data_IF_608157944451
#
_entry.id   IF_608157944451
#
_cell.length_a   1.000
_cell.length_b   1.000
_cell.length_c   1.000
_cell.angle_alpha   90.00
_cell.angle_beta   90.00
_cell.angle_gamma   90.00
#
_symmetry.space_group_name_H-M   'P 1'
#
loop_
_entity.id
_entity.type
_entity.pdbx_description
1 polymer ?
#
# COMPACT_ATOMS: atom_id res chain seq x y z
N UNK A 1 -19.17 16.23 42.47
CA UNK A 1 -17.74 16.15 42.53
C UNK A 1 -16.80 15.15 42.00
N UNK A 2 -16.46 14.89 40.73
CA UNK A 2 -15.42 13.77 40.75
C UNK A 2 -14.32 14.13 40.71
N UNK A 3 -13.05 13.32 41.48
CA UNK A 3 -11.95 13.40 41.56
C UNK A 3 -11.27 12.87 40.18
N UNK A 4 -10.41 13.40 39.71
CA UNK A 4 -9.59 12.96 38.19
C UNK A 4 -8.65 11.91 38.50
N UNK A 5 -9.18 11.02 37.91
CA UNK A 5 -8.51 9.57 37.82
C UNK A 5 -6.91 10.04 37.86
N UNK A 6 -6.08 9.23 38.54
CA UNK A 6 -4.73 9.31 39.15
C UNK A 6 -4.51 7.96 37.43
N UNK A 7 -3.65 9.32 37.08
CA UNK A 7 -3.16 8.65 35.80
C UNK A 7 -1.94 8.18 36.02
N UNK A 8 -1.36 6.65 35.56
CA UNK A 8 -0.51 5.73 35.33
C UNK A 8 0.67 6.11 34.58
N UNK A 9 1.92 6.41 35.63
CA UNK A 9 3.27 6.64 35.26
C UNK A 9 3.67 6.70 33.97
N UNK A 10 3.18 5.45 33.06
CA UNK A 10 3.06 5.41 31.68
C UNK A 10 2.74 6.16 31.02
N UNK A 11 1.57 6.67 31.03
CA UNK A 11 0.33 7.61 30.31
C UNK A 11 1.31 8.48 30.42
N UNK A 12 2.00 9.41 31.69
CA UNK A 12 2.13 10.83 32.03
C UNK A 12 3.61 10.58 31.18
N UNK A 13 4.66 9.49 31.07
CA UNK A 13 6.09 9.27 30.42
C UNK A 13 5.60 9.34 29.04
N UNK A 14 4.48 8.51 28.02
CA UNK A 14 4.77 8.53 26.64
C UNK A 14 3.64 10.10 26.43
N UNK A 15 2.97 10.71 27.40
CA UNK A 15 2.64 12.36 27.07
C UNK A 15 3.80 13.29 27.00
N UNK A 16 5.06 12.87 28.01
CA UNK A 16 5.85 13.20 28.35
C UNK A 16 6.68 13.82 26.97
N UNK A 17 7.26 12.41 26.44
CA UNK A 17 8.05 11.71 24.84
C UNK A 17 7.33 12.66 23.77
N UNK A 18 5.73 12.73 23.68
CA UNK A 18 5.19 13.33 22.86
C UNK A 18 5.39 14.39 23.06
N UNK A 19 5.29 15.38 23.99
CA UNK A 19 5.55 16.78 24.91
C UNK A 19 7.24 17.06 23.94
N UNK A 20 7.70 16.34 24.24
CA UNK A 20 8.98 16.49 24.12
C UNK A 20 9.64 16.70 22.72
N UNK A 21 8.97 15.98 21.58
CA UNK A 21 8.88 16.30 20.25
C UNK A 21 8.08 17.50 19.94
N UNK A 22 8.67 19.02 20.32
CA UNK A 22 8.41 20.12 20.05
C UNK A 22 8.05 20.71 18.81
N UNK A 23 9.01 19.95 17.39
CA UNK A 23 8.88 19.96 15.93
C UNK A 23 7.61 19.30 15.26
N UNK A 24 7.38 17.76 15.58
CA UNK A 24 6.37 17.52 15.26
C UNK A 24 4.54 17.71 15.73
N UNK A 25 4.94 18.35 17.29
CA UNK A 25 3.85 18.67 17.88
C UNK A 25 3.31 20.17 17.59
N UNK A 26 4.69 20.91 16.93
CA UNK A 26 4.43 22.06 16.23
C UNK A 26 3.84 22.34 15.10
N UNK A 27 3.86 21.23 13.79
CA UNK A 27 3.35 20.93 12.91
C UNK A 27 1.24 20.20 13.66
N UNK A 28 1.24 19.60 14.37
CA UNK A 28 0.04 18.91 15.06
C UNK A 28 -0.46 19.91 15.35
N UNK A 29 0.10 21.30 16.27
CA UNK A 29 -0.86 22.05 16.88
C UNK A 29 -1.06 23.37 15.93
N UNK A 30 -0.16 23.47 14.86
CA UNK A 30 -0.81 24.82 14.23
C UNK A 30 -1.70 24.47 12.70
N UNK A 31 -1.22 23.14 11.77
CA UNK A 31 -1.95 22.85 11.24
C UNK A 31 -3.13 21.42 10.93
N UNK A 32 -2.81 21.09 12.33
CA UNK A 32 -4.15 19.90 12.72
C UNK A 32 -3.27 18.83 12.34
N UNK A 33 -3.80 17.79 12.85
CA UNK A 33 -3.47 16.50 12.26
C UNK A 33 -3.88 15.60 11.12
N UNK A 34 -5.16 16.40 10.04
CA UNK A 34 -5.67 16.12 8.86
C UNK A 34 -4.48 16.62 7.84
N UNK A 35 -3.67 17.62 8.01
CA UNK A 35 -2.64 18.19 7.28
C UNK A 35 -1.47 17.25 7.49
N UNK A 36 -0.73 16.50 8.79
CA UNK A 36 0.00 15.32 8.62
C UNK A 36 -0.50 14.20 8.05
N UNK A 37 -1.89 13.69 8.07
CA UNK A 37 -1.94 12.62 7.90
C UNK A 37 -2.37 12.79 6.24
N UNK A 38 -2.56 13.93 5.46
CA UNK A 38 -2.44 14.23 4.13
C UNK A 38 -0.69 14.20 3.87
N UNK A 39 0.13 14.67 4.10
CA UNK A 39 1.88 14.47 3.91
C UNK A 39 1.91 13.61 3.62
N UNK A 40 1.59 13.06 5.07
CA UNK A 40 2.60 11.79 5.37
C UNK A 40 1.77 10.25 4.11
N UNK A 41 0.42 10.38 3.95
CA UNK A 41 -0.37 9.61 3.04
C UNK A 41 0.67 10.00 1.55
N UNK A 42 0.79 10.78 1.11
CA UNK A 42 1.62 11.37 -0.26
C UNK A 42 2.79 10.54 -0.40
N UNK A 43 3.67 11.01 1.19
CA UNK A 43 5.15 10.47 0.79
C UNK A 43 4.98 9.20 1.09
N UNK A 44 4.29 8.36 2.22
CA UNK A 44 3.95 7.25 1.49
C UNK A 44 3.61 6.58 0.62
N UNK A 45 2.99 7.04 -0.32
CA UNK A 45 2.58 7.10 -1.58
C UNK A 45 4.13 6.86 -2.59
N UNK A 46 4.53 7.90 -2.66
CA UNK A 46 6.16 8.25 -3.50
C UNK A 46 7.20 7.05 -3.21
N UNK A 47 7.15 6.21 -1.75
CA UNK A 47 8.04 5.74 -1.73
C UNK A 47 7.40 4.07 -2.54
N UNK A 48 6.02 4.07 -2.21
CA UNK A 48 5.74 2.99 -2.93
C UNK A 48 5.54 2.29 -4.13
N UNK A 49 5.57 4.07 -4.73
CA UNK A 49 5.74 4.22 -6.59
C UNK A 49 7.05 4.02 -6.64
N UNK A 50 8.00 4.48 -6.23
CA UNK A 50 9.87 3.62 -6.14
C UNK A 50 10.09 1.91 -5.66
N UNK A 51 9.21 1.34 -4.95
CA UNK A 51 9.32 0.26 -4.40
C UNK A 51 8.80 -0.36 -5.56
N UNK A 52 7.37 0.35 -5.81
CA UNK A 52 6.56 -0.84 -7.19
C UNK A 52 7.48 -0.85 -8.77
N UNK A 53 8.43 0.19 -8.61
CA UNK A 53 9.07 0.00 -9.71
C UNK A 53 10.28 -0.63 -9.40
N UNK A 54 10.87 -0.67 -8.52
CA UNK A 54 12.29 -1.49 -7.83
C UNK A 54 11.87 -2.83 -8.00
N UNK A 55 10.63 -3.49 -7.95
CA UNK A 55 10.14 -4.72 -7.77
C UNK A 55 9.68 -5.22 -8.82
N UNK A 56 9.11 -4.15 -9.93
CA UNK A 56 9.04 -4.87 -10.96
C UNK A 56 10.27 -5.27 -11.76
N UNK A 57 11.59 -4.04 -11.56
CA UNK A 57 12.54 -4.95 -12.18
C UNK A 57 13.29 -6.05 -11.47
N UNK A 58 13.12 -6.31 -10.03
CA UNK A 58 13.78 -7.59 -9.56
C UNK A 58 12.92 -8.65 -10.16
N UNK A 59 11.36 -8.53 -10.39
CA UNK A 59 10.69 -9.86 -10.60
C UNK A 59 10.95 -9.73 -12.31
N UNK A 60 11.92 -8.88 -12.97
CA UNK A 60 11.87 -9.51 -14.55
C UNK A 60 13.20 -10.32 -14.44
N UNK A 61 13.79 -10.50 -13.34
CA UNK A 61 14.95 -11.73 -13.59
C UNK A 61 14.26 -12.99 -13.53
N UNK A 62 12.90 -13.36 -13.34
CA UNK A 62 12.37 -14.71 -13.39
C UNK A 62 12.44 -15.15 -14.46
N UNK A 63 12.77 -14.44 -16.19
CA UNK A 63 12.88 -15.15 -17.09
C UNK A 63 14.48 -15.76 -17.04
N UNK A 64 14.93 -15.69 -16.34
CA UNK A 64 16.78 -16.45 -16.24
C UNK A 64 16.43 -16.56 -14.54
N UNK A 65 15.98 -18.00 -14.32
CA UNK A 65 15.82 -18.63 -13.26
C UNK A 65 17.01 -18.26 -12.28
N UNK A 66 18.32 -18.83 -12.98
CA UNK A 66 19.86 -18.25 -11.85
C UNK A 66 20.32 -17.30 -11.96
N UNK A 67 19.38 -15.93 -12.58
CA UNK A 67 20.08 -15.01 -12.65
C UNK A 67 19.30 -14.05 -11.65
N UNK A 68 17.70 -15.13 -11.06
CA UNK A 68 16.72 -14.60 -10.46
C UNK A 68 17.74 -15.15 -9.10
N UNK A 69 18.00 -16.14 -8.78
CA UNK A 69 18.40 -17.07 -7.94
C UNK A 69 19.29 -15.90 -6.79
N UNK A 70 20.33 -15.52 -8.18
CA UNK A 70 21.67 -14.90 -7.77
C UNK A 70 21.13 -13.25 -7.59
N UNK A 71 19.80 -12.71 -7.76
CA UNK A 71 19.33 -11.49 -7.07
C UNK A 71 18.99 -11.53 -5.74
N UNK A 72 18.27 -12.97 -5.38
CA UNK A 72 17.56 -13.40 -4.25
C UNK A 72 18.69 -13.43 -3.17
N UNK A 73 19.91 -13.87 -3.77
CA UNK A 73 21.20 -14.42 -2.42
C UNK A 73 21.28 -12.31 -2.66
N UNK A 74 21.77 -11.63 -3.20
CA UNK A 74 21.43 -10.62 -2.39
C UNK A 74 20.75 -9.53 -1.66
N UNK A 75 19.28 -9.72 -2.32
CA UNK A 75 18.34 -9.41 -1.13
C UNK A 75 18.59 -10.18 0.13
N UNK A 76 18.75 -11.30 0.24
CA UNK A 76 19.09 -12.35 1.41
C UNK A 76 19.71 -12.03 2.75
N UNK A 77 20.10 -10.43 2.50
CA UNK A 77 21.03 -9.64 3.72
C UNK A 77 20.09 -8.90 4.67
N UNK A 78 20.61 -9.21 5.99
CA UNK A 78 19.67 -8.34 7.22
C UNK A 78 19.35 -6.99 6.77
N UNK A 79 20.06 -6.62 6.42
CA UNK A 79 19.87 -5.31 5.29
C UNK A 79 18.45 -5.08 4.54
N UNK A 80 19.01 -5.61 4.03
CA UNK A 80 17.08 -5.93 2.88
C UNK A 80 15.99 -6.14 3.47
N UNK A 81 16.47 -7.50 4.39
CA UNK A 81 15.16 -8.19 5.04
C UNK A 81 14.38 -7.11 5.90
N UNK A 82 15.64 -6.20 6.95
CA UNK A 82 15.05 -5.60 7.68
C UNK A 82 14.10 -4.35 6.98
N UNK A 83 14.42 -3.82 5.80
CA UNK A 83 13.58 -2.52 4.67
C UNK A 83 12.84 -3.68 4.28
N UNK A 84 12.15 -4.59 3.96
CA UNK A 84 10.96 -5.46 3.32
C UNK A 84 10.55 -5.46 4.62
N UNK A 85 10.60 -5.67 5.80
CA UNK A 85 9.46 -5.77 7.11
C UNK A 85 9.45 -4.61 6.86
N UNK A 86 10.31 -3.30 7.04
CA UNK A 86 10.05 -1.67 7.37
C UNK A 86 8.97 -1.45 6.21
N UNK A 87 9.01 -1.69 5.18
CA UNK A 87 8.27 -1.41 3.95
C UNK A 87 6.65 -1.74 4.22
N UNK A 88 6.27 -2.62 4.86
CA UNK A 88 5.11 -2.82 5.51
C UNK A 88 4.66 -1.87 6.62
N UNK A 89 4.88 -1.02 6.61
CA UNK A 89 4.96 0.43 7.33
C UNK A 89 4.17 1.65 6.85
N UNK A 90 5.02 2.22 5.51
CA UNK A 90 4.14 2.89 4.36
C UNK A 90 2.73 2.53 3.55
N UNK A 91 3.36 0.99 3.35
CA UNK A 91 2.04 0.35 2.62
C UNK A 91 0.97 0.03 3.43
N UNK A 92 0.66 -0.45 5.04
CA UNK A 92 -0.20 -0.51 5.50
C UNK A 92 -0.92 1.07 5.92
N UNK A 93 0.43 1.73 6.34
CA UNK A 93 -0.25 3.58 6.45
C UNK A 93 -1.24 4.00 5.11
N UNK A 94 -0.30 3.88 3.96
CA UNK A 94 -0.94 4.10 2.81
C UNK A 94 -2.61 3.98 2.76
N UNK A 95 -2.98 2.34 2.86
CA UNK A 95 -3.99 1.59 2.64
C UNK A 95 -4.92 2.31 3.72
N UNK A 96 -4.59 2.40 4.92
CA UNK A 96 -5.90 2.67 5.73
C UNK A 96 -5.97 4.00 5.84
N UNK A 97 -4.91 4.50 5.64
CA UNK A 97 -5.19 6.22 5.31
C UNK A 97 -6.29 6.40 4.35
N UNK A 98 -5.86 6.03 3.02
CA UNK A 98 -6.67 5.72 1.94
C UNK A 98 -8.23 5.45 2.17
N UNK A 99 -8.06 4.43 3.34
CA UNK A 99 -9.31 4.13 3.65
C UNK A 99 -10.07 4.96 4.13
N UNK A 100 -9.39 5.73 5.24
CA UNK A 100 -10.20 6.98 6.10
C UNK A 100 -11.24 8.05 4.95
N UNK A 101 -10.01 8.09 4.04
CA UNK A 101 -10.76 9.12 2.96
C UNK A 101 -11.74 8.68 2.16
N UNK A 102 -11.92 6.89 1.97
CA UNK A 102 -13.15 6.61 1.35
C UNK A 102 -14.47 6.26 2.25
N UNK A 103 -13.63 6.66 3.96
CA UNK A 103 -15.10 6.55 4.69
C UNK A 103 -15.32 7.94 4.56
N UNK A 104 -14.51 9.01 4.49
CA UNK A 104 -15.22 10.34 4.78
C UNK A 104 -15.91 10.40 3.39
N UNK A 105 -15.56 10.36 2.20
CA UNK A 105 -16.11 10.71 0.92
C UNK A 105 -17.15 9.68 1.07
N UNK A 106 -17.11 8.52 0.60
CA UNK A 106 -18.12 7.93 -0.11
C UNK A 106 -19.55 7.30 1.43
N UNK A 107 -18.91 6.82 2.15
CA UNK A 107 -19.86 6.89 3.67
C UNK A 107 -20.14 7.96 4.55
N UNK A 108 -19.95 9.20 4.01
CA UNK A 108 -20.07 10.03 4.91
C UNK A 108 -19.43 10.26 6.51
N UNK A 109 -18.71 9.46 6.70
CA UNK A 109 -18.31 9.64 8.07
C UNK A 109 -17.36 10.84 8.95
N UNK A 110 -18.22 11.28 9.57
CA UNK A 110 -17.55 12.66 10.51
C UNK A 110 -16.82 12.88 11.21
N UNK A 111 -15.75 11.76 11.60
CA UNK A 111 -15.32 11.40 12.91
C UNK A 111 -13.66 11.22 12.87
N UNK A 112 -13.34 12.13 12.15
CA UNK A 112 -12.01 12.56 12.00
C UNK A 112 -10.68 11.82 12.97
N UNK A 113 -10.55 12.57 14.42
CA UNK A 113 -10.14 11.84 15.63
C UNK A 113 -10.46 10.50 15.82
N UNK A 114 -11.41 9.71 15.59
CA UNK A 114 -11.83 8.82 15.80
C UNK A 114 -10.99 7.90 14.70
N UNK A 115 -11.16 7.98 13.20
CA UNK A 115 -10.53 7.86 12.25
C UNK A 115 -9.06 7.80 11.95
N UNK A 116 -8.35 8.46 12.73
CA UNK A 116 -7.35 9.11 12.90
C UNK A 116 -6.63 7.92 13.60
N UNK A 117 -7.15 7.53 15.02
CA UNK A 117 -6.86 6.57 16.05
C UNK A 117 -6.83 5.13 15.38
N UNK A 118 -7.91 4.64 14.78
CA UNK A 118 -8.33 3.33 14.23
C UNK A 118 -7.22 2.92 12.89
N UNK A 119 -6.90 4.13 11.95
CA UNK A 119 -6.08 3.95 11.51
C UNK A 119 -4.51 3.66 11.91
N UNK A 120 -3.79 4.17 13.10
CA UNK A 120 -2.93 3.66 14.02
C UNK A 120 -3.08 2.75 14.35
N UNK A 121 -4.55 2.19 15.37
CA UNK A 121 -4.28 0.91 15.96
C UNK A 121 -4.16 -0.23 15.05
N UNK A 122 -5.13 -0.66 13.96
CA UNK A 122 -5.02 -0.95 12.59
C UNK A 122 -3.88 -1.72 12.06
N UNK A 123 -3.03 -0.46 11.84
CA UNK A 123 -1.65 -0.25 11.48
C UNK A 123 -0.61 -0.88 12.40
N UNK A 124 -0.86 -0.77 13.38
CA UNK A 124 -0.02 -1.52 14.47
C UNK A 124 -0.12 -3.17 14.63
N UNK A 125 -1.45 -3.55 14.68
CA UNK A 125 -1.92 -4.72 15.06
C UNK A 125 -1.72 -5.39 13.44
N UNK A 126 -1.79 -5.21 12.46
CA UNK A 126 -1.24 -5.66 10.85
C UNK A 126 0.92 -5.67 11.32
N UNK A 127 1.14 -4.72 11.52
CA UNK A 127 2.57 -5.16 11.28
C UNK A 127 3.22 -6.08 12.21
N UNK A 128 2.62 -5.83 13.78
CA UNK A 128 3.06 -6.89 14.80
C UNK A 128 2.78 -8.27 14.55
N UNK A 129 1.24 -8.80 13.86
CA UNK A 129 0.96 -9.61 13.06
C UNK A 129 1.48 -10.47 11.84
N UNK A 130 1.96 -9.47 10.88
CA UNK A 130 2.80 -9.71 10.09
C UNK A 130 4.73 -10.13 10.84
N UNK A 131 4.95 -9.30 11.70
CA UNK A 131 6.35 -9.71 12.21
C UNK A 131 6.22 -11.13 12.91
N UNK A 132 5.09 -11.15 13.61
CA UNK A 132 4.88 -12.47 14.42
C UNK A 132 4.89 -13.69 13.48
N UNK A 133 4.46 -13.43 12.31
CA UNK A 133 4.49 -14.51 11.03
C UNK A 133 5.44 -15.22 10.46
N UNK A 134 6.10 -13.65 10.26
CA UNK A 134 7.49 -13.88 9.88
C UNK A 134 8.73 -14.25 10.86
N UNK A 135 8.39 -14.11 12.11
CA UNK A 135 9.52 -14.90 13.23
C UNK A 135 9.01 -16.30 12.88
N UNK A 136 7.84 -17.08 12.95
CA UNK A 136 7.75 -17.84 13.14
C UNK A 136 7.89 -18.57 11.86
N UNK A 137 7.76 -18.13 10.51
CA UNK A 137 8.29 -18.51 9.13
C UNK A 137 7.38 -19.76 8.64
N UNK A 138 6.73 -20.57 8.95
CA UNK A 138 6.93 -21.72 9.15
C UNK A 138 5.38 -22.46 8.41
N UNK A 139 4.36 -21.41 7.66
CA UNK A 139 3.04 -20.94 7.77
C UNK A 139 2.69 -21.16 6.48
N UNK A 140 1.97 -22.07 6.25
CA UNK A 140 1.26 -23.15 5.20
C UNK A 140 -0.74 -22.59 4.78
N UNK A 141 -1.03 -22.32 4.12
CA UNK A 141 -2.22 -22.05 3.12
C UNK A 141 -1.62 -22.22 1.75
N UNK A 142 -3.08 -22.92 1.26
CA UNK A 142 -3.09 -23.22 -0.13
C UNK A 142 -2.97 -21.87 -1.24
N UNK A 143 -2.35 -21.53 -1.90
CA UNK A 143 -2.85 -20.41 -2.71
C UNK A 143 -3.52 -19.94 -3.71
N UNK A 144 -4.36 -20.84 -4.03
CA UNK A 144 -5.18 -21.09 -4.27
C UNK A 144 -6.49 -20.66 -3.78
N UNK A 145 -6.61 -21.08 -2.21
CA UNK A 145 -7.75 -20.48 -1.23
C UNK A 145 -7.61 -19.44 -1.30
N UNK A 146 -5.89 -18.79 -0.52
CA UNK A 146 -5.95 -17.53 -0.33
C UNK A 146 -6.21 -16.45 -1.26
N UNK A 147 -5.77 -16.55 -2.25
CA UNK A 147 -6.30 -15.73 -3.63
C UNK A 147 -7.14 -15.53 -3.92
N UNK A 148 -8.25 -16.59 -4.44
CA UNK A 148 -9.44 -16.81 -4.21
C UNK A 148 -10.02 -15.69 -3.32
N UNK A 149 -10.39 -16.06 -1.73
CA UNK A 149 -10.51 -14.97 -0.70
C UNK A 149 -10.40 -14.12 -0.56
N UNK A 150 -9.03 -13.51 -1.04
CA UNK A 150 -8.76 -12.06 -1.53
C UNK A 150 -9.23 -11.12 -2.61
N UNK A 151 -9.37 -12.26 -3.43
CA UNK A 151 -9.90 -11.87 -5.09
C UNK A 151 -11.39 -11.41 -4.74
N UNK A 152 -12.18 -12.55 -4.21
CA UNK A 152 -13.40 -12.12 -3.59
C UNK A 152 -13.63 -10.81 -2.77
N UNK A 153 -13.18 -10.84 -1.97
CA UNK A 153 -12.98 -9.71 -1.23
C UNK A 153 -12.57 -7.81 -1.74
N UNK A 154 -11.67 -8.19 -2.50
CA UNK A 154 -11.32 -6.59 -3.12
C UNK A 154 -12.54 -6.93 -4.16
N UNK A 155 -13.24 -7.85 -4.85
CA UNK A 155 -14.37 -7.31 -6.01
C UNK A 155 -15.66 -7.00 -5.04
N UNK A 156 -15.63 -7.05 -3.63
CA UNK A 156 -16.94 -7.11 -2.92
C UNK A 156 -16.43 -5.40 -2.60
N UNK A 157 -15.51 -4.92 -1.85
CA UNK A 157 -14.90 -3.61 -1.67
C UNK A 157 -14.79 -2.99 -2.37
N UNK A 158 -14.60 -3.06 -4.08
CA UNK A 158 -14.21 -2.39 -4.70
C UNK A 158 -15.77 -1.81 -5.32
N UNK A 159 -16.87 -2.75 -5.33
CA UNK A 159 -18.33 -2.80 -5.80
C UNK A 159 -18.94 -2.41 -4.91
N UNK A 160 -18.83 -2.44 -3.78
CA UNK A 160 -19.38 -1.26 -2.97
C UNK A 160 -19.11 0.39 -2.97
N UNK A 161 -18.08 0.57 -2.89
CA UNK A 161 -17.45 1.85 -3.29
C UNK A 161 -17.88 2.43 -4.41
N UNK A 162 -17.76 1.33 -5.42
CA UNK A 162 -18.24 2.08 -6.93
C UNK A 162 -19.92 2.49 -6.88
N UNK A 163 -20.95 1.77 -6.44
CA UNK A 163 -22.05 1.88 -6.21
C UNK A 163 -22.38 3.28 -5.44
N UNK A 164 -21.44 3.48 -4.00
CA UNK A 164 -21.83 4.35 -4.10
C UNK A 164 -21.54 6.06 -4.68
N UNK A 165 -20.32 5.86 -5.25
CA UNK A 165 -19.36 6.90 -5.74
C UNK A 165 -20.25 7.33 -7.33
N UNK A 166 -20.64 6.14 -8.40
CA UNK A 166 -20.99 6.50 -9.18
C UNK A 166 -21.40 7.27 -9.92
N UNK A 167 -22.75 7.53 -9.64
CA UNK A 167 -24.14 8.36 -9.56
C UNK A 167 -23.50 10.01 -9.00
N UNK A 168 -22.49 10.05 -8.16
CA UNK A 168 -21.99 11.37 -7.64
C UNK A 168 -21.17 12.47 -8.95
N UNK A 169 -21.63 13.79 -8.65
CA UNK A 169 -21.40 14.50 -9.98
C UNK A 169 -19.57 14.66 -9.88
N UNK A 170 -18.73 13.71 -9.13
CA UNK A 170 -17.17 13.87 -9.37
C UNK A 170 -16.26 13.24 -10.60
N UNK A 171 -15.38 13.89 -11.01
CA UNK A 171 -14.76 13.58 -12.42
C UNK A 171 -14.58 11.62 -12.16
N UNK A 172 -14.71 11.15 -13.54
CA UNK A 172 -14.24 9.61 -13.72
C UNK A 172 -13.01 9.16 -13.26
N UNK A 173 -12.35 10.06 -13.30
CA UNK A 173 -10.55 9.17 -13.15
C UNK A 173 -10.66 9.22 -10.84
N UNK A 174 -11.04 10.23 -10.71
CA UNK A 174 -11.30 10.72 -9.50
C UNK A 174 -12.35 9.44 -9.02
N UNK A 175 -13.11 8.64 -9.46
CA UNK A 175 -13.94 8.17 -8.57
C UNK A 175 -13.17 6.78 -9.50
N UNK A 176 -12.37 6.16 -10.59
CA UNK A 176 -11.31 5.23 -10.68
C UNK A 176 -10.55 5.02 -9.65
N UNK A 177 -9.89 6.27 -9.15
CA UNK A 177 -9.01 6.41 -7.62
C UNK A 177 -9.35 5.04 -6.52
N UNK A 178 -10.32 5.54 -6.28
CA UNK A 178 -11.23 5.29 -5.18
C UNK A 178 -11.30 3.90 -5.18
N UNK A 179 -12.28 3.41 -6.62
CA UNK A 179 -12.62 2.32 -6.92
C UNK A 179 -11.50 1.05 -6.53
N UNK A 180 -10.66 1.47 -7.68
CA UNK A 180 -9.14 0.85 -7.53
C UNK A 180 -8.52 0.70 -6.36
N UNK A 181 -8.41 1.85 -5.49
CA UNK A 181 -7.95 1.96 -3.85
C UNK A 181 -8.74 0.86 -3.35
N UNK A 182 -9.92 0.90 -3.58
CA UNK A 182 -10.83 -0.31 -2.27
C UNK A 182 -10.56 -1.95 -2.78
N UNK A 183 -10.50 -1.92 -3.97
CA UNK A 183 -10.32 -3.04 -4.60
C UNK A 183 -8.11 -3.49 -4.09
N UNK A 184 -7.55 -2.78 -3.82
CA UNK A 184 -6.23 -2.90 -3.68
C UNK A 184 -6.35 -2.84 -2.37
N UNK A 185 -6.99 -2.87 -1.76
CA UNK A 185 -6.80 -2.61 -0.10
C UNK A 185 -6.87 -4.01 0.29
N UNK A 186 -7.81 -5.40 0.11
CA UNK A 186 -7.42 -6.44 0.42
C UNK A 186 -6.29 -7.41 -0.25
N UNK A 187 -6.08 -6.80 -1.45
CA UNK A 187 -5.18 -7.24 -2.39
C UNK A 187 -3.54 -6.91 -2.00
N UNK A 188 -3.37 -5.63 -1.82
CA UNK A 188 -1.62 -5.47 -1.89
C UNK A 188 -1.34 -5.86 -0.37
N UNK A 189 -2.45 -5.83 1.02
CA UNK A 189 -2.56 -6.05 2.16
C UNK A 189 -2.18 -7.31 2.06
N UNK A 190 -3.22 -8.85 1.21
CA UNK A 190 -3.16 -10.01 1.20
C UNK A 190 -1.56 -10.45 0.45
N UNK A 191 -1.11 -9.53 -0.50
CA UNK A 191 0.51 -9.93 -1.22
C UNK A 191 1.35 -9.49 0.07
N UNK A 192 1.41 -8.49 0.83
CA UNK A 192 2.09 -8.24 1.43
C UNK A 192 2.91 -8.92 3.05
N UNK A 193 0.84 -10.07 3.02
CA UNK A 193 0.92 -10.94 4.01
C UNK A 193 1.17 -12.39 3.69
N UNK A 194 1.04 -12.78 2.52
CA UNK A 194 1.44 -14.09 2.05
C UNK A 194 2.84 -14.14 1.51
N UNK A 195 3.06 -13.17 1.21
CA UNK A 195 5.17 -13.67 0.79
C UNK A 195 5.79 -13.63 1.95
N UNK A 196 5.34 -13.17 3.26
CA UNK A 196 6.12 -13.19 4.19
C UNK A 196 5.04 -14.37 5.27
N UNK A 197 4.43 -15.24 4.92
CA UNK A 197 4.32 -16.23 5.30
C UNK A 197 5.44 -17.94 6.35
N UNK A 198 5.98 -17.61 5.02
CA UNK A 198 7.22 -18.32 5.07
C UNK A 198 8.62 -18.25 4.11
N UNK A 199 9.57 -17.92 3.71
CA UNK A 199 10.86 -17.79 3.24
C UNK A 199 10.42 -18.05 1.40
N UNK A 200 9.84 -19.21 1.53
CA UNK A 200 9.62 -19.65 0.12
C UNK A 200 8.71 -19.48 -0.85
N UNK A 201 7.69 -19.04 -0.46
CA UNK A 201 6.69 -18.18 -0.93
C UNK A 201 6.98 -16.67 -1.67
N UNK A 202 7.81 -16.24 -1.32
CA UNK A 202 8.46 -14.65 -1.49
C UNK A 202 10.13 -15.01 -2.31
N UNK A 203 10.85 -15.87 -2.13
CA UNK A 203 12.03 -16.49 -2.80
C UNK A 203 12.38 -17.34 -3.33
N UNK A 204 11.79 -18.39 -3.52
CA UNK A 204 11.96 -19.61 -4.28
C UNK A 204 11.58 -19.06 -5.38
N UNK A 205 12.91 -19.34 -6.33
CA UNK A 205 11.86 -19.49 -7.94
C UNK A 205 10.96 -20.21 -8.34
N UNK A 206 10.95 -21.65 -7.78
CA UNK A 206 10.25 -22.72 -8.82
C UNK A 206 8.81 -22.35 -7.80
N UNK A 207 8.69 -21.84 -6.84
CA UNK A 207 7.65 -21.89 -6.17
C UNK A 207 6.82 -20.50 -6.74
N UNK A 208 7.83 -19.60 -6.64
CA UNK A 208 7.13 -18.27 -7.68
C UNK A 208 6.74 -18.94 -9.01
N UNK A 209 7.35 -19.21 -9.54
CA UNK A 209 6.96 -19.76 -10.98
C UNK A 209 5.74 -20.86 -11.06
N UNK A 210 5.62 -21.68 -10.48
CA UNK A 210 4.35 -22.52 -10.38
C UNK A 210 3.22 -21.92 -9.91
N UNK A 211 3.30 -20.66 -9.09
CA UNK A 211 2.36 -19.89 -8.43
C UNK A 211 1.65 -18.78 -9.80
N UNK A 212 2.87 -18.24 -10.28
CA UNK A 212 2.18 -17.20 -11.54
C UNK A 212 1.65 -17.94 -12.60
N UNK A 213 2.35 -18.78 -12.89
CA UNK A 213 1.72 -19.50 -14.02
C UNK A 213 0.65 -20.00 -14.19
N UNK A 214 -0.03 -20.25 -12.83
CA UNK A 214 -2.01 -20.73 -13.00
C UNK A 214 -2.73 -19.80 -13.31
N UNK A 215 -3.77 -20.46 -14.50
CA UNK A 215 -4.48 -19.16 -15.36
C UNK A 215 -4.98 -18.12 -14.04
N UNK A 216 -5.38 -18.48 -12.88
CA UNK A 216 -6.35 -17.38 -11.86
C UNK A 216 -5.34 -16.76 -11.46
N UNK A 217 -4.16 -16.92 -10.89
CA UNK A 217 -2.91 -15.78 -10.64
C UNK A 217 -2.76 -15.13 -11.73
N UNK A 218 -2.64 -15.71 -13.21
CA UNK A 218 -2.46 -14.21 -13.96
C UNK A 218 -2.96 -13.65 -14.22
N UNK A 219 -4.64 -13.86 -13.98
CA UNK A 219 -5.52 -13.06 -14.38
C UNK A 219 -5.73 -12.04 -13.49
N UNK A 220 -5.56 -12.54 -12.00
CA UNK A 220 -5.24 -11.52 -10.60
C UNK A 220 -4.53 -10.78 -10.86
N UNK A 221 -3.17 -11.04 -11.22
CA UNK A 221 -1.60 -9.91 -11.27
C UNK A 221 -1.86 -9.65 -12.40
N UNK A 222 -1.97 -9.54 -13.23
CA UNK A 222 -2.34 -8.53 -14.60
C UNK A 222 -3.35 -7.38 -14.30
N UNK A 223 -4.56 -7.58 -13.49
CA UNK A 223 -5.64 -6.90 -12.61
C UNK A 223 -4.68 -6.04 -11.70
N UNK A 224 -3.84 -7.03 -11.03
CA UNK A 224 -3.32 -6.48 -9.49
C UNK A 224 -2.08 -5.10 -10.39
N UNK A 225 -1.18 -5.09 -11.33
CA UNK A 225 -0.46 -4.40 -11.90
C UNK A 225 -1.51 -3.55 -12.57
N UNK A 226 -2.68 -3.75 -13.49
CA UNK A 226 -3.53 -2.67 -13.93
C UNK A 226 -3.99 -1.57 -13.12
N UNK A 227 -4.40 -1.76 -12.04
CA UNK A 227 -5.10 -0.90 -11.12
C UNK A 227 -4.09 -0.68 -9.88
N UNK A 228 -2.88 -1.09 -9.65
CA UNK A 228 -1.83 -0.34 -8.94
C UNK A 228 -1.34 0.56 -9.60
N UNK A 229 -1.28 0.45 -10.93
CA UNK A 229 0.12 1.37 -11.98
C UNK A 229 -1.32 2.50 -12.44
N UNK A 230 -2.65 1.99 -12.46
CA UNK A 230 -3.33 3.35 -12.63
C UNK A 230 -3.82 3.96 -11.54
N UNK A 231 -3.77 3.48 -9.85
CA UNK A 231 -3.74 4.47 -8.84
C UNK A 231 -2.72 5.15 -8.68
N UNK A 232 -1.11 4.46 -8.81
CA UNK A 232 -0.41 5.26 -8.85
C UNK A 232 -0.39 6.94 -9.59
N UNK A 233 -0.66 6.25 -11.03
CA UNK A 233 -0.46 7.41 -12.19
C UNK A 233 -1.34 8.71 -11.34
N UNK A 234 -3.49 8.41 -11.02
CA UNK A 234 -3.70 9.24 -11.16
C UNK A 234 -3.29 9.92 -9.65
N UNK A 235 -2.62 9.21 -8.53
CA UNK A 235 -2.35 9.81 -7.21
C UNK A 235 -1.44 10.69 -7.74
N UNK A 236 -0.31 10.34 -8.44
CA UNK A 236 1.01 11.45 -9.05
C UNK A 236 0.81 12.50 -9.54
N UNK A 237 -0.64 12.74 -10.46
CA UNK A 237 -1.03 13.56 -11.30
C UNK A 237 -1.38 14.56 -10.49
N UNK A 238 -1.66 13.85 -9.33
CA UNK A 238 -2.78 14.88 -8.19
C UNK A 238 -1.92 15.50 -7.30
N UNK A 239 -1.09 14.66 -6.96
CA UNK A 239 0.25 15.39 -6.29
C UNK A 239 1.54 16.63 -7.12
N UNK A 240 1.21 16.23 -8.41
CA UNK A 240 1.82 17.55 -9.56
C UNK A 240 0.75 18.67 -9.43
N UNK A 241 -0.50 18.52 -10.05
CA UNK A 241 -1.09 19.74 -9.55
C UNK A 241 -1.56 20.76 -8.40
N UNK A 242 -1.08 19.72 -7.08
CA UNK A 242 -0.83 20.14 -5.69
C UNK A 242 0.31 21.85 -5.96
N UNK A 243 1.85 21.38 -6.38
CA UNK A 243 2.95 21.88 -6.20
C UNK A 243 3.30 22.62 -7.53
N UNK A 244 2.90 22.35 -8.73
CA UNK A 244 3.34 22.75 -9.79
C UNK A 244 2.17 23.88 -10.51
N UNK A 245 2.44 25.01 -10.09
CA UNK A 245 1.64 25.58 -11.08
C UNK A 245 1.59 26.68 -12.19
N UNK A 246 3.35 26.24 -12.66
CA UNK A 246 2.90 26.35 -14.32
C UNK A 246 2.74 25.19 -15.16
N UNK A 247 1.23 25.66 -16.26
CA UNK A 247 0.69 24.51 -16.77
C UNK A 247 1.25 23.77 -17.98
N UNK A 248 2.86 24.46 -18.64
CA UNK A 248 3.62 23.54 -19.50
C UNK A 248 4.24 23.01 -18.85
N UNK A 249 4.74 22.85 -17.54
CA UNK A 249 5.91 22.11 -16.51
C UNK A 249 5.49 20.86 -15.83
N UNK A 250 3.81 21.22 -15.86
CA UNK A 250 2.69 20.30 -15.36
C UNK A 250 2.40 19.45 -16.12
N UNK A 251 2.16 19.91 -17.17
CA UNK A 251 1.85 18.72 -18.55
C UNK A 251 2.75 17.89 -18.54
N UNK A 252 4.05 18.68 -18.96
CA UNK A 252 5.48 17.71 -19.11
C UNK A 252 5.96 16.84 -18.02
N UNK A 253 5.34 17.25 -16.94
CA UNK A 253 5.76 15.72 -15.85
C UNK A 253 4.49 15.20 -15.90
N UNK A 254 3.62 15.34 -16.11
CA UNK A 254 2.10 14.98 -16.17
C UNK A 254 2.80 13.17 -17.26
N UNK A 255 3.14 13.86 -18.29
CA UNK A 255 3.27 13.07 -19.76
C UNK A 255 4.28 12.17 -19.50
N UNK A 256 5.92 12.94 -18.85
CA UNK A 256 6.62 11.91 -17.99
C UNK A 256 6.48 10.71 -17.22
N UNK A 257 5.59 11.10 -16.37
CA UNK A 257 5.47 10.13 -15.28
C UNK A 257 4.37 8.55 -15.45
N UNK A 258 3.32 9.27 -16.71
CA UNK A 258 2.34 8.25 -17.56
C UNK A 258 3.49 7.44 -18.50
N UNK A 259 4.19 8.25 -19.05
CA UNK A 259 5.32 7.34 -19.78
C UNK A 259 6.26 6.04 -19.20
N UNK A 260 6.98 6.60 -17.77
CA UNK A 260 7.72 5.95 -17.30
C UNK A 260 6.65 4.67 -17.07
N UNK A 261 5.47 5.04 -16.28
CA UNK A 261 4.18 4.10 -15.27
C UNK A 261 3.92 3.15 -16.40
N UNK A 262 3.77 3.44 -17.43
CA UNK A 262 3.17 2.71 -18.91
C UNK A 262 4.18 1.84 -19.60
N UNK A 263 5.66 2.07 -19.28
CA UNK A 263 6.95 1.30 -19.50
C UNK A 263 6.85 -0.04 -18.06
N UNK A 264 6.78 0.60 -17.10
CA UNK A 264 6.69 -0.62 -15.87
C UNK A 264 5.85 -1.00 -15.98
N UNK A 265 4.40 -0.97 -16.42
CA UNK A 265 2.79 -1.38 -16.61
C UNK A 265 3.17 -2.25 -17.31
N UNK A 266 3.56 -2.46 -18.44
CA UNK A 266 3.91 -3.10 -19.77
C UNK A 266 4.90 -4.41 -19.77
N UNK A 267 5.78 -3.84 -18.80
CA UNK A 267 7.18 -4.40 -17.93
C UNK A 267 6.68 -5.75 -17.31
N UNK A 268 5.47 -5.53 -16.56
CA UNK A 268 5.16 -6.32 -15.47
C UNK A 268 3.79 -7.18 -15.50
N UNK A 269 2.99 -6.66 -16.57
CA UNK A 269 2.42 -7.49 -17.68
C UNK A 269 2.83 -8.29 -18.38
N UNK A 270 3.65 -8.01 -18.42
CA UNK A 270 4.50 -8.98 -19.16
C UNK A 270 5.62 -10.13 -19.51
N UNK A 271 5.51 -9.77 -17.56
CA UNK A 271 6.43 -11.00 -17.04
C UNK A 271 5.18 -11.68 -16.99
N UNK A 272 4.23 -11.58 -16.14
CA UNK A 272 2.91 -12.76 -15.88
C UNK A 272 2.33 -13.04 -17.03
N UNK A 273 1.97 -12.89 -18.32
CA UNK A 273 1.66 -13.11 -18.94
C UNK A 273 2.36 -13.71 -19.69
N UNK A 274 4.26 -14.08 -19.81
CA UNK A 274 4.86 -14.87 -20.79
C UNK A 274 5.68 -15.88 -20.18
N UNK A 275 5.31 -15.71 -18.42
CA UNK A 275 6.12 -16.83 -18.02
C UNK A 275 5.08 -18.05 -17.39
#
# INVERSE_FOLDING_TARGET
>A
MDAPAQRTGIEAYLIGILKRSEKLSYYARSRGWGFIMTWAHRIAGLILVLYMLFHIYTLSALYEPAAFVSKMKFVDNFIFSFFEWALAVPVIFHALNGTRLILYEAFRIRKDAIMVRWVFVLSSIYILTLAFFMLMGNQQVSAGFFWLMVAITSAISSTIVYKRLWHTQNGILWKLQRVSGAFLLPLVSGHMFFMHLNYQVGHDVETILARISAPGMKALDVAFVCLVFFHAGFGLYTIIGDYIEDSRLRSGLTVLISFILGVFAYAGAKIVLTI
#
